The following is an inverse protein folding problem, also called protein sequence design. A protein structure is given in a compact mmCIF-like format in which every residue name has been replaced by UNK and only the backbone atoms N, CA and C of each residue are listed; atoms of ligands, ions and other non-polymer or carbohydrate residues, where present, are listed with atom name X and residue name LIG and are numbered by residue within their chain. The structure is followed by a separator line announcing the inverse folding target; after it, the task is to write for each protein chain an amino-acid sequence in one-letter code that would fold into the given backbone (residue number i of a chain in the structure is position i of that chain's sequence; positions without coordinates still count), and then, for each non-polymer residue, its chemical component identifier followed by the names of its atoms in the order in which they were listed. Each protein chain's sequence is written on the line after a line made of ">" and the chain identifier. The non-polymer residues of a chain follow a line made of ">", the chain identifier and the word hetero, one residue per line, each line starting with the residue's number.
data_IF_799385284799
#
_entry.id   IF_799385284799
#
_cell.length_a   1.000
_cell.length_b   1.000
_cell.length_c   1.000
_cell.angle_alpha   90.00
_cell.angle_beta   90.00
_cell.angle_gamma   90.00
#
_symmetry.space_group_name_H-M   'P 1'
#
loop_
_entity.id
_entity.type
_entity.pdbx_description
1 polymer ?
#
# COMPACT_ATOMS: atom_id res chain seq x y z
N UNK A 1 4.93 29.87 -15.53
CA UNK A 1 4.57 29.72 -14.44
C UNK A 1 2.95 29.48 -14.34
N UNK A 2 2.79 28.51 -14.51
CA UNK A 2 1.30 28.48 -14.13
C UNK A 2 0.34 28.31 -12.42
N UNK A 3 -0.02 29.64 -12.33
CA UNK A 3 -1.17 29.73 -11.01
C UNK A 3 -1.59 28.26 -10.64
N UNK A 4 -1.08 27.60 -9.82
CA UNK A 4 -1.84 25.84 -9.77
C UNK A 4 -2.86 26.91 -8.52
N UNK A 5 -4.26 26.71 -9.34
CA UNK A 5 -5.40 26.94 -8.26
C UNK A 5 -5.74 26.03 -6.80
N UNK A 6 -5.16 26.81 -5.68
CA UNK A 6 -5.53 25.72 -4.59
C UNK A 6 -6.73 26.03 -4.49
N UNK A 7 -7.55 24.75 -4.17
CA UNK A 7 -8.91 24.94 -3.50
C UNK A 7 -8.96 25.46 -2.24
N UNK A 8 -10.25 26.03 -2.06
CA UNK A 8 -10.84 27.19 -0.58
C UNK A 8 -10.79 26.41 0.29
N UNK A 9 -10.99 25.09 0.54
CA UNK A 9 -11.42 24.12 1.61
C UNK A 9 -9.29 23.75 2.06
N UNK A 10 -8.64 24.03 1.01
CA UNK A 10 -7.32 23.28 1.06
C UNK A 10 -6.29 24.65 1.31
N UNK A 11 -6.83 25.41 1.64
CA UNK A 11 -6.09 27.18 1.93
C UNK A 11 -5.96 27.24 3.57
N UNK A 12 -6.92 26.91 4.32
CA UNK A 12 -7.01 26.69 5.63
C UNK A 12 -6.11 25.66 5.89
N UNK A 13 -5.89 24.41 5.45
CA UNK A 13 -5.11 23.45 6.06
C UNK A 13 -3.24 24.20 5.81
N UNK A 14 -2.80 24.76 6.80
CA UNK A 14 -1.46 25.21 6.82
C UNK A 14 -0.55 24.29 6.39
N UNK A 15 -0.34 22.96 6.70
CA UNK A 15 0.70 22.25 6.27
C UNK A 15 0.79 21.64 4.83
N UNK A 16 -0.85 21.58 3.92
CA UNK A 16 -0.51 21.01 2.65
C UNK A 16 -0.32 22.76 2.00
N UNK A 17 -0.70 23.73 2.37
CA UNK A 17 -0.05 25.00 2.08
C UNK A 17 0.96 24.84 1.71
N UNK A 18 1.81 25.16 3.27
CA UNK A 18 3.21 25.20 3.08
C UNK A 18 4.01 23.87 2.51
N UNK A 19 3.78 22.56 2.23
CA UNK A 19 4.52 22.03 1.34
C UNK A 19 4.22 21.67 -0.27
N UNK A 20 3.04 22.67 -0.40
CA UNK A 20 3.06 22.90 -2.23
C UNK A 20 3.68 23.92 -2.10
N UNK A 21 3.74 25.26 -1.54
CA UNK A 21 4.86 26.54 -1.58
C UNK A 21 6.04 26.17 -1.45
N UNK A 22 6.18 25.86 -0.16
CA UNK A 22 7.55 25.59 -0.02
C UNK A 22 8.77 24.50 -0.58
N UNK A 23 7.75 22.98 -1.45
CA UNK A 23 8.76 22.92 -2.45
C UNK A 23 9.79 21.65 -2.20
N UNK A 24 9.67 21.46 -0.82
CA UNK A 24 10.66 20.39 -0.23
C UNK A 24 10.44 19.30 -0.74
N UNK A 25 11.57 18.50 -0.93
CA UNK A 25 12.30 17.46 -1.85
C UNK A 25 11.18 17.35 -3.12
N UNK A 26 10.95 18.82 -3.66
CA UNK A 26 10.41 18.44 -5.41
C UNK A 26 11.69 18.88 -6.12
N UNK A 27 11.90 18.49 -6.77
CA UNK A 27 12.64 18.57 -8.10
C UNK A 27 13.31 17.39 -8.53
N UNK A 28 14.83 17.42 -9.21
CA UNK A 28 15.38 16.33 -10.40
C UNK A 28 16.89 16.13 -9.16
N UNK A 29 17.50 14.98 -9.48
CA UNK A 29 18.26 14.44 -9.18
C UNK A 29 19.58 15.03 -10.53
N UNK A 30 20.44 14.65 -10.65
CA UNK A 30 21.55 14.52 -11.36
C UNK A 30 22.60 13.55 -11.66
N UNK A 31 23.24 13.36 -12.03
CA UNK A 31 24.45 12.25 -12.63
C UNK A 31 25.06 12.66 -11.61
N UNK A 32 25.68 14.30 -11.69
CA UNK A 32 26.59 14.66 -10.86
C UNK A 32 26.30 14.84 -9.43
N UNK A 33 24.94 14.93 -9.16
CA UNK A 33 24.69 15.05 -7.30
C UNK A 33 24.96 13.24 -7.14
N UNK A 34 24.51 12.36 -7.75
CA UNK A 34 24.98 10.72 -7.61
C UNK A 34 26.47 10.46 -7.38
N UNK A 35 27.57 11.38 -7.77
CA UNK A 35 28.71 11.26 -8.12
C UNK A 35 29.14 11.99 -6.58
N UNK A 36 28.66 13.32 -6.41
CA UNK A 36 28.74 13.67 -5.05
C UNK A 36 28.49 13.05 -3.42
N UNK A 37 27.26 11.83 -3.61
CA UNK A 37 27.09 11.37 -2.52
C UNK A 37 28.03 9.57 -2.63
N UNK A 38 28.38 10.00 -3.63
CA UNK A 38 28.66 8.42 -3.97
C UNK A 38 27.69 7.36 -3.75
N UNK A 39 26.81 7.75 -4.88
CA UNK A 39 25.75 7.05 -5.01
C UNK A 39 25.55 6.34 -6.56
N UNK A 40 23.82 5.94 -6.65
CA UNK A 40 23.56 5.48 -8.23
C UNK A 40 22.50 6.07 -8.12
N UNK A 41 22.13 6.96 -9.32
CA UNK A 41 20.94 7.50 -10.02
C UNK A 41 19.96 6.39 -10.45
N UNK A 42 18.91 6.61 -9.60
CA UNK A 42 17.76 5.94 -10.60
C UNK A 42 16.69 6.72 -10.75
N UNK A 43 15.61 6.62 -11.74
CA UNK A 43 14.95 7.47 -12.41
C UNK A 43 13.49 6.64 -12.36
N UNK A 44 12.91 7.26 -12.27
CA UNK A 44 11.30 6.41 -12.79
C UNK A 44 10.17 7.12 -12.95
N UNK A 45 9.46 6.83 -14.47
CA UNK A 45 8.21 7.96 -14.71
C UNK A 45 7.00 7.07 -14.30
N UNK A 46 6.30 7.98 -13.50
CA UNK A 46 4.77 7.36 -13.64
C UNK A 46 3.46 8.61 -14.42
N UNK A 47 2.91 7.91 -15.40
CA UNK A 47 1.81 8.20 -15.66
C UNK A 47 2.33 9.34 -16.53
N UNK A 48 1.63 10.18 -17.46
CA UNK A 48 2.12 11.05 -18.07
C UNK A 48 1.36 12.87 -18.23
N UNK A 49 1.99 13.62 -18.72
CA UNK A 49 1.13 14.61 -18.84
C UNK A 49 0.02 15.01 -19.72
N UNK A 50 -0.01 13.73 -20.79
CA UNK A 50 -1.47 14.00 -21.35
C UNK A 50 -2.69 13.40 -20.76
N UNK A 51 -2.17 12.13 -19.62
CA UNK A 51 -3.20 11.99 -18.84
C UNK A 51 -3.57 12.91 -17.62
N UNK A 52 -3.43 14.20 -17.94
CA UNK A 52 -2.67 15.25 -16.44
C UNK A 52 -2.14 14.91 -15.34
N UNK A 53 -1.63 13.75 -14.69
CA UNK A 53 -1.03 13.57 -13.96
C UNK A 53 0.54 12.68 -14.07
N UNK A 54 1.13 13.53 -13.63
CA UNK A 54 2.58 12.21 -14.00
C UNK A 54 3.48 12.61 -11.98
N UNK A 55 4.26 11.83 -12.06
CA UNK A 55 4.92 12.03 -11.82
C UNK A 55 6.72 10.88 -11.88
N UNK A 56 7.83 12.01 -11.97
CA UNK A 56 8.92 11.59 -11.91
C UNK A 56 9.64 11.88 -10.83
N UNK A 57 9.99 10.23 -10.59
CA UNK A 57 11.06 9.94 -9.60
C UNK A 57 12.12 9.68 -9.65
N UNK A 58 13.28 10.31 -8.26
CA UNK A 58 14.48 10.61 -8.52
C UNK A 58 15.06 9.88 -6.97
N UNK A 59 15.92 8.72 -7.30
CA UNK A 59 16.25 7.74 -5.93
C UNK A 59 18.15 8.04 -5.87
N UNK A 60 18.91 8.73 -5.36
CA UNK A 60 20.00 7.89 -5.16
C UNK A 60 20.13 7.00 -3.78
N UNK A 61 20.91 5.97 -4.80
CA UNK A 61 21.40 4.18 -4.11
C UNK A 61 22.68 4.77 -3.36
N UNK A 62 22.36 4.46 -2.13
CA UNK A 62 23.70 3.79 -1.25
C UNK A 62 24.46 2.45 -2.22
N UNK A 63 25.91 2.35 -2.05
CA UNK A 63 26.27 0.26 -2.10
C UNK A 63 25.52 -0.27 -1.36
N UNK A 64 24.66 -0.06 -0.23
CA UNK A 64 23.90 -0.84 0.53
C UNK A 64 22.23 -1.15 0.14
N UNK A 65 22.15 -0.28 -1.39
CA UNK A 65 20.76 -0.44 -1.70
C UNK A 65 20.11 0.58 -1.14
N UNK A 66 20.48 1.11 -0.01
CA UNK A 66 19.39 2.71 0.93
C UNK A 66 19.23 3.60 -0.22
N UNK A 67 18.18 4.42 -0.31
CA UNK A 67 17.84 5.58 -1.13
C UNK A 67 18.47 6.41 -0.06
N UNK A 68 19.23 7.30 -0.35
CA UNK A 68 20.38 8.70 0.36
C UNK A 68 19.39 9.91 0.36
N UNK A 69 19.28 9.96 -0.66
CA UNK A 69 18.50 11.12 -1.48
C UNK A 69 17.17 10.85 -2.40
N UNK A 70 16.15 11.70 -2.29
CA UNK A 70 14.82 11.52 -2.98
C UNK A 70 14.06 12.69 -3.30
N UNK A 71 14.00 13.16 -4.48
CA UNK A 71 13.59 13.88 -5.30
C UNK A 71 12.59 13.20 -5.88
N UNK A 72 11.21 14.52 -6.08
CA UNK A 72 10.37 13.91 -7.07
C UNK A 72 9.76 15.14 -7.66
N UNK A 73 9.28 15.38 -9.23
CA UNK A 73 8.80 16.39 -9.99
C UNK A 73 7.17 15.86 -9.99
N UNK A 74 6.30 16.23 -9.80
CA UNK A 74 5.15 16.18 -10.56
C UNK A 74 4.14 17.28 -11.31
N UNK A 75 3.32 16.75 -12.13
CA UNK A 75 2.58 17.36 -12.67
C UNK A 75 1.23 17.11 -12.62
N UNK A 76 0.29 18.00 -12.14
CA UNK A 76 -1.47 17.37 -12.03
C UNK A 76 -1.62 18.68 -10.79
N UNK A 77 -2.52 18.40 -10.41
CA UNK A 77 -3.30 18.99 -9.10
C UNK A 77 -2.50 19.69 -7.61
N UNK A 78 -2.62 20.95 -7.06
CA UNK A 78 -1.39 21.17 -6.17
C UNK A 78 -1.32 20.50 -5.32
N UNK A 79 -2.27 19.28 -4.97
CA UNK A 79 -1.95 18.70 -3.80
C UNK A 79 -0.95 17.67 -4.12
N UNK A 80 -1.01 17.47 -5.25
CA UNK A 80 -0.17 16.24 -5.72
C UNK A 80 1.30 16.48 -5.44
N UNK A 81 2.21 18.26 -5.09
CA UNK A 81 3.16 18.32 -4.81
C UNK A 81 3.37 18.14 -3.18
N UNK A 82 1.95 18.45 -2.63
CA UNK A 82 2.62 18.01 -1.42
C UNK A 82 2.58 16.52 -0.66
N UNK A 83 1.66 15.22 -1.49
CA UNK A 83 1.90 14.30 -1.50
C UNK A 83 3.36 13.54 -2.08
N UNK A 84 3.88 14.20 -3.24
CA UNK A 84 5.16 14.08 -3.75
C UNK A 84 6.24 14.04 -2.92
N UNK A 85 6.12 15.46 -2.04
CA UNK A 85 7.13 15.99 -1.13
C UNK A 85 7.20 14.96 -0.09
N UNK A 86 6.02 14.61 0.39
CA UNK A 86 6.13 13.39 1.59
C UNK A 86 6.48 12.16 0.84
N UNK A 87 6.25 11.96 0.05
CA UNK A 87 6.56 10.42 -0.54
C UNK A 87 7.94 10.71 -0.62
N UNK A 88 8.67 11.55 -1.44
CA UNK A 88 10.08 11.84 -1.23
C UNK A 88 10.91 11.61 0.45
N UNK A 89 10.16 12.66 0.99
CA UNK A 89 10.50 12.40 2.23
C UNK A 89 10.73 10.60 3.12
N UNK A 90 9.09 10.22 2.85
CA UNK A 90 9.47 8.88 3.27
C UNK A 90 10.54 7.66 2.24
N UNK A 91 10.52 8.16 1.56
CA UNK A 91 11.25 7.04 0.49
C UNK A 91 12.77 7.27 1.11
N UNK A 92 13.15 8.31 1.77
CA UNK A 92 14.56 8.75 2.28
C UNK A 92 14.73 7.38 3.57
N UNK A 93 16.05 7.15 3.57
CA UNK A 93 16.98 5.78 4.14
C UNK A 93 15.93 4.64 3.83
N UNK A 94 15.26 4.34 2.84
CA UNK A 94 14.54 3.13 2.69
C UNK A 94 15.31 2.09 1.65
N UNK A 95 14.96 1.00 1.62
CA UNK A 95 15.29 -0.21 0.27
C UNK A 95 14.23 -0.28 -0.26
N UNK A 96 14.25 -0.52 -1.82
CA UNK A 96 13.19 -1.15 -2.40
C UNK A 96 12.16 -2.31 -1.45
N UNK A 97 12.86 -3.03 -1.35
CA UNK A 97 11.69 -4.37 -0.40
C UNK A 97 10.88 -2.98 0.68
N UNK A 98 11.33 -2.23 1.50
CA UNK A 98 10.82 -1.08 2.35
C UNK A 98 9.55 -0.50 1.47
N UNK A 99 9.95 0.06 0.50
CA UNK A 99 9.34 1.20 -0.12
C UNK A 99 7.74 -0.09 -0.72
N UNK A 100 8.12 -1.33 -1.28
CA UNK A 100 6.92 -2.08 -1.50
C UNK A 100 5.97 -2.41 0.11
N UNK A 101 6.23 -2.18 0.78
CA UNK A 101 5.55 -2.27 2.24
C UNK A 101 5.30 -0.99 2.52
N UNK A 102 4.98 0.00 1.60
CA UNK A 102 4.28 1.21 2.25
C UNK A 102 3.05 1.24 1.81
N UNK A 103 1.93 1.78 2.84
CA UNK A 103 0.42 1.78 2.86
C UNK A 103 0.53 2.91 2.37
N UNK A 104 -1.59 3.33 1.90
CA UNK A 104 -1.41 4.57 1.46
C UNK A 104 -1.62 5.07 2.90
N UNK A 105 -2.37 4.78 3.49
CA UNK A 105 -2.74 5.51 4.91
C UNK A 105 -1.40 5.90 5.96
N UNK A 106 -0.42 5.14 5.45
CA UNK A 106 1.28 5.91 6.23
C UNK A 106 1.19 7.27 5.51
N UNK A 107 1.36 7.43 4.19
CA UNK A 107 1.51 8.83 3.68
C UNK A 107 0.32 10.00 4.08
N UNK A 108 -1.64 9.27 3.96
CA UNK A 108 -1.98 10.64 4.18
C UNK A 108 -1.72 11.03 5.49
N UNK A 109 -1.43 9.71 6.53
CA UNK A 109 -1.10 10.75 8.03
C UNK A 109 -0.31 11.51 7.54
N UNK A 110 1.02 11.32 7.08
CA UNK A 110 1.77 12.64 6.78
C UNK A 110 1.75 14.02 6.57
N UNK A 111 0.37 13.69 5.97
CA UNK A 111 -0.22 14.78 4.84
C UNK A 111 -1.14 15.68 5.62
N UNK A 112 -1.72 14.79 7.22
CA UNK A 112 -2.54 15.22 7.96
C UNK A 112 -1.85 16.45 8.91
N UNK A 113 -2.79 17.49 8.76
CA UNK A 113 -2.41 18.97 9.99
C UNK A 113 -2.73 18.80 11.65
N UNK A 114 -4.30 17.87 11.27
CA UNK A 114 -4.68 17.23 12.48
C UNK A 114 -4.81 15.20 12.44
N UNK A 115 -4.60 14.81 13.40
CA UNK A 115 -4.68 13.44 12.98
C UNK A 115 -5.62 12.79 13.17
N UNK A 116 -6.72 13.65 13.32
CA UNK A 116 -8.23 13.02 13.65
C UNK A 116 -9.18 13.24 12.25
N UNK A 117 -8.71 14.40 11.24
CA UNK A 117 -9.26 14.60 9.99
C UNK A 117 -8.47 14.30 8.89
N UNK A 118 -9.17 13.97 8.07
CA UNK A 118 -8.28 13.41 6.46
C UNK A 118 -7.67 14.62 6.10
N UNK A 119 -6.08 14.39 5.63
CA UNK A 119 -5.14 15.21 5.00
C UNK A 119 -6.23 15.73 3.86
N UNK A 120 -7.06 15.34 2.84
CA UNK A 120 -7.78 15.50 1.57
C UNK A 120 -8.88 15.26 1.30
N UNK A 121 -9.92 16.18 1.10
CA UNK A 121 -11.21 15.92 0.79
C UNK A 121 -11.58 14.62 -0.36
N UNK A 122 -12.88 13.81 -0.31
CA UNK A 122 -12.95 12.67 -1.16
C UNK A 122 -12.79 12.86 -2.24
N UNK A 123 -12.88 13.89 -3.43
CA UNK A 123 -12.79 13.98 -4.50
C UNK A 123 -11.10 14.17 -4.74
N UNK A 124 -10.29 14.08 -3.89
CA UNK A 124 -8.90 14.35 -3.95
C UNK A 124 -8.16 13.11 -3.27
N UNK A 125 -8.61 12.48 -3.19
CA UNK A 125 -8.29 10.96 -2.30
C UNK A 125 -7.50 9.74 -2.93
N UNK A 126 -7.69 10.13 -4.77
CA UNK A 126 -6.91 9.43 -5.23
C UNK A 126 -5.26 9.79 -5.49
N UNK A 127 -5.00 10.97 -4.90
CA UNK A 127 -3.94 11.59 -5.07
C UNK A 127 -2.68 10.96 -4.28
N UNK A 128 -2.87 10.44 -2.88
CA UNK A 128 -2.55 9.68 -2.12
C UNK A 128 -2.29 7.94 -2.28
N UNK A 129 -3.35 7.66 -3.19
CA UNK A 129 -3.56 6.16 -3.93
C UNK A 129 -1.97 6.16 -4.53
N UNK A 130 -2.49 7.01 -5.87
CA UNK A 130 -1.32 7.05 -7.42
C UNK A 130 -0.17 7.62 -6.69
N UNK A 131 -0.08 8.24 -5.60
CA UNK A 131 1.34 8.79 -4.97
C UNK A 131 2.45 7.37 -4.60
N UNK A 132 1.64 6.07 -3.94
CA UNK A 132 1.95 5.33 -3.01
C UNK A 132 1.84 4.35 -4.42
N UNK A 133 1.10 4.08 -5.25
CA UNK A 133 1.58 3.30 -6.51
C UNK A 133 2.58 3.38 -7.15
N UNK A 134 2.92 4.84 -8.09
CA UNK A 134 4.26 4.94 -8.23
C UNK A 134 5.15 4.77 -7.59
N UNK A 135 5.07 5.05 -6.29
CA UNK A 135 7.08 4.68 -5.55
C UNK A 135 6.58 3.08 -5.14
N UNK A 136 5.66 2.16 -5.42
CA UNK A 136 4.98 1.06 -5.83
C UNK A 136 5.79 0.32 -7.28
N UNK A 137 5.53 0.78 -7.95
CA UNK A 137 5.96 0.95 -9.83
C UNK A 137 7.90 1.27 -9.74
N UNK A 138 8.11 2.74 -8.89
CA UNK A 138 9.75 2.65 -8.66
C UNK A 138 10.14 1.60 -8.33
N UNK A 139 9.76 0.99 -7.41
CA UNK A 139 10.51 -0.05 -6.69
C UNK A 139 11.04 -1.24 -7.59
N UNK A 140 9.68 -1.95 -7.72
CA UNK A 140 9.44 -2.87 -8.88
C UNK A 140 10.32 -2.73 -9.61
N UNK A 141 10.35 -1.60 -10.73
CA UNK A 141 11.29 -1.37 -11.85
C UNK A 141 12.79 -1.18 -11.57
N UNK A 142 12.68 -0.65 -10.39
CA UNK A 142 14.38 -0.55 -9.80
C UNK A 142 15.24 -2.39 -9.33
N UNK A 143 14.16 -3.17 -9.26
CA UNK A 143 14.33 -4.55 -8.93
C UNK A 143 13.83 -5.20 -9.57
N UNK A 144 13.71 -4.89 -11.01
CA UNK A 144 13.75 -5.60 -12.36
C UNK A 144 12.92 -6.47 -12.43
N UNK A 145 11.79 -6.19 -11.55
CA UNK A 145 10.62 -7.24 -11.43
C UNK A 145 9.91 -6.64 -12.35
N UNK A 146 8.91 -7.45 -12.97
CA UNK A 146 7.39 -6.85 -14.01
C UNK A 146 6.62 -5.88 -13.54
N UNK A 147 6.50 -4.99 -13.98
CA UNK A 147 5.40 -3.93 -13.90
C UNK A 147 4.40 -4.13 -15.04
N UNK A 148 2.92 -4.31 -13.80
CA UNK A 148 1.72 -4.76 -14.60
C UNK A 148 1.64 -3.50 -15.49
N UNK A 149 1.52 -2.88 -16.37
CA UNK A 149 1.25 -1.60 -17.26
C UNK A 149 0.33 -1.32 -18.12
N UNK A 150 -1.16 -2.26 -17.98
CA UNK A 150 -2.23 -2.71 -18.71
C UNK A 150 -3.06 -1.22 -18.47
N UNK A 151 -2.63 -0.16 -19.17
CA UNK A 151 -3.12 1.10 -18.93
C UNK A 151 -4.80 0.86 -19.27
N UNK A 152 -5.77 0.79 -18.54
CA UNK A 152 -6.92 0.99 -19.42
C UNK A 152 -7.95 1.89 -19.95
N UNK A 153 -7.32 3.24 -19.85
CA UNK A 153 -7.43 4.71 -20.30
C UNK A 153 -6.02 5.38 -20.52
N UNK A 154 -5.32 5.40 -21.67
CA UNK A 154 -4.16 6.20 -21.36
C UNK A 154 -4.19 7.72 -21.08
N UNK A 155 -6.01 8.23 -21.22
CA UNK A 155 -6.14 9.49 -20.67
C UNK A 155 -6.34 9.81 -19.23
N UNK A 156 -6.50 8.32 -18.63
CA UNK A 156 -6.58 8.74 -17.15
C UNK A 156 -5.29 8.33 -16.49
N UNK A 157 -4.43 7.33 -17.28
CA UNK A 157 -2.74 6.93 -16.37
C UNK A 157 -2.78 5.93 -15.46
N UNK A 158 -4.05 5.55 -15.75
CA UNK A 158 -4.39 4.12 -14.16
C UNK A 158 -3.87 3.19 -14.86
N UNK A 159 -3.14 2.17 -14.31
CA UNK A 159 -3.52 0.49 -14.59
C UNK A 159 -4.46 -0.03 -13.99
N UNK A 160 -4.80 -1.20 -14.49
CA UNK A 160 -5.78 -2.10 -14.74
C UNK A 160 -5.85 -2.79 -13.53
N UNK A 161 -4.58 -2.86 -12.77
CA UNK A 161 -3.90 -3.48 -11.50
C UNK A 161 -3.77 -2.82 -10.79
N UNK A 162 -3.78 -1.69 -10.46
CA UNK A 162 -4.02 -0.13 -9.43
C UNK A 162 -5.73 -0.41 -9.48
N UNK A 163 -6.68 -0.27 -10.55
CA UNK A 163 -7.77 -0.20 -9.91
C UNK A 163 -8.58 -1.64 -9.20
N UNK A 164 -8.14 -2.83 -9.57
CA UNK A 164 -8.15 -3.82 -9.27
C UNK A 164 -7.88 -3.99 -7.72
N UNK A 165 -6.39 -3.92 -6.97
CA UNK A 165 -6.19 -3.68 -6.24
C UNK A 165 -6.92 -2.37 -5.23
N UNK A 166 -7.34 -1.45 -5.65
CA UNK A 166 -8.04 -0.36 -5.11
C UNK A 166 -9.38 -1.02 -4.91
N UNK A 167 -9.86 -1.40 -5.79
CA UNK A 167 -11.40 -1.85 -5.15
C UNK A 167 -11.59 -3.30 -4.04
N UNK A 168 -10.34 -4.18 -4.12
CA UNK A 168 -9.92 -5.07 -2.79
C UNK A 168 -9.83 -3.87 -1.56
N UNK A 169 -8.64 -2.80 -1.63
CA UNK A 169 -8.47 -2.27 -0.66
C UNK A 169 -8.99 -1.27 0.01
N UNK A 170 -10.07 -0.73 -0.47
CA UNK A 170 -11.34 -0.33 -0.27
C UNK A 170 -12.32 -0.27 -0.26
N UNK A 171 -12.79 -1.58 -0.14
CA UNK A 171 -14.35 -2.06 -0.59
C UNK A 171 -14.89 -1.70 -1.69
N UNK A 172 -14.36 -1.47 -2.54
CA UNK A 172 -15.04 -0.30 -3.53
C UNK A 172 -16.27 -1.15 -4.33
N UNK A 173 -17.81 -0.41 -3.93
CA UNK A 173 -18.47 -1.25 -4.50
C UNK A 173 -19.42 -0.31 -5.72
N UNK A 174 -18.84 0.90 -5.97
CA UNK A 174 -19.30 1.91 -6.96
C UNK A 174 -19.02 2.32 -7.75
N UNK A 175 -19.12 3.29 -9.01
CA UNK A 175 -17.71 3.74 -10.16
C UNK A 175 -17.68 4.80 -9.21
N UNK A 176 -18.53 5.93 -8.59
CA UNK A 176 -18.79 6.93 -8.06
C UNK A 176 -16.98 7.08 -7.06
N UNK A 177 -17.46 5.83 -5.76
CA UNK A 177 -16.14 5.38 -5.25
C UNK A 177 -15.36 5.04 -5.88
N UNK A 178 -14.64 4.54 -7.00
CA UNK A 178 -14.07 3.84 -8.08
C UNK A 178 -13.56 5.34 -8.23
N UNK A 179 -13.93 6.51 -9.25
CA UNK A 179 -13.53 7.25 -9.12
C UNK A 179 -12.49 8.39 -7.95
N UNK A 180 -13.45 8.13 -6.97
CA UNK A 180 -12.65 9.01 -5.65
C UNK A 180 -11.57 8.30 -5.84
N UNK A 181 -11.27 7.29 -5.41
CA UNK A 181 -9.93 6.36 -5.09
C UNK A 181 -9.00 6.52 -6.18
N UNK A 182 -9.54 5.91 -7.22
CA UNK A 182 -8.30 5.51 -8.25
C UNK A 182 -8.20 6.85 -9.52
N UNK A 183 -9.20 7.85 -9.74
CA UNK A 183 -9.51 8.63 -10.76
C UNK A 183 -10.05 7.89 -11.93
N UNK A 184 -9.58 6.37 -12.16
CA UNK A 184 -9.98 5.73 -13.52
C UNK A 184 -11.81 6.63 -14.17
N UNK A 185 -12.96 6.88 -13.14
CA UNK A 185 -13.97 7.06 -14.23
C UNK A 185 -14.23 9.09 -14.12
N UNK A 186 -12.73 9.45 -13.90
CA UNK A 186 -12.67 11.10 -14.06
C UNK A 186 -13.31 11.50 -15.10
N UNK A 187 -13.62 10.54 -16.15
CA UNK A 187 -13.27 11.38 -17.76
C UNK A 187 -14.55 9.71 -17.98
N UNK A 188 -16.02 9.97 -18.40
CA UNK A 188 -16.98 9.37 -18.73
C UNK A 188 -16.30 8.61 -19.78
N UNK A 189 -17.06 9.06 -21.19
CA UNK A 189 -16.58 8.52 -22.05
C UNK A 189 -15.33 9.04 -22.59
N UNK A 190 -14.04 8.16 -23.06
CA UNK A 190 -13.18 9.05 -23.00
C UNK A 190 -12.49 8.88 -25.02
N UNK A 191 -11.68 9.87 -25.30
CA UNK A 191 -11.55 10.30 -27.02
C UNK A 191 -10.78 8.73 -27.37
N UNK A 192 -10.06 8.01 -26.58
CA UNK A 192 -9.24 6.95 -26.79
C UNK A 192 -9.93 5.87 -26.51
N UNK A 193 -11.07 5.68 -25.64
CA UNK A 193 -12.05 4.35 -25.22
C UNK A 193 -13.43 4.82 -25.24
N UNK A 194 -14.12 5.08 -26.12
CA UNK A 194 -15.46 5.09 -25.74
C UNK A 194 -16.55 4.16 -24.91
N UNK A 195 -15.70 2.63 -24.89
CA UNK A 195 -15.96 1.86 -24.10
C UNK A 195 -15.56 1.78 -22.43
N UNK A 196 -14.92 2.82 -22.33
CA UNK A 196 -14.03 2.89 -21.11
C UNK A 196 -14.98 2.87 -19.68
N UNK A 197 -16.15 3.44 -20.00
CA UNK A 197 -17.42 3.14 -18.35
C UNK A 197 -17.92 1.89 -18.14
N UNK A 198 -18.18 1.00 -19.83
CA UNK A 198 -18.86 -0.14 -19.95
C UNK A 198 -17.85 -0.97 -18.98
N UNK A 199 -16.59 -0.92 -19.82
CA UNK A 199 -15.29 -1.92 -18.90
C UNK A 199 -14.97 -1.77 -17.43
N UNK A 200 -15.07 -0.77 -16.94
CA UNK A 200 -14.82 -0.32 -15.69
C UNK A 200 -15.64 -0.77 -14.96
N UNK A 201 -16.77 -0.69 -15.06
CA UNK A 201 -18.39 -1.51 -14.68
C UNK A 201 -18.76 -3.13 -15.00
N UNK A 202 -17.58 -3.68 -15.55
CA UNK A 202 -17.73 -4.67 -15.69
C UNK A 202 -16.15 -5.50 -14.67
N UNK A 203 -14.98 -4.61 -14.73
CA UNK A 203 -13.96 -4.71 -13.65
C UNK A 203 -14.23 -5.07 -12.51
N UNK A 204 -14.73 -3.68 -12.07
CA UNK A 204 -15.98 -3.80 -10.62
C UNK A 204 -16.35 -5.12 -10.55
N UNK A 205 -17.43 -5.70 -11.10
CA UNK A 205 -18.18 -6.51 -11.50
C UNK A 205 -17.33 -8.16 -11.15
N UNK A 206 -16.37 -8.42 -11.97
CA UNK A 206 -15.34 -9.09 -11.66
C UNK A 206 -14.92 -9.41 -10.80
N UNK A 207 -14.18 -8.44 -10.12
CA UNK A 207 -13.24 -7.90 -9.03
C UNK A 207 -14.44 -8.15 -7.91
N UNK A 208 -15.46 -7.81 -7.96
CA UNK A 208 -16.40 -7.98 -6.23
C UNK A 208 -16.94 -9.82 -6.63
N UNK A 209 -17.18 -10.07 -7.63
CA UNK A 209 -17.38 -11.71 -7.54
C UNK A 209 -15.99 -12.36 -7.25
N UNK A 210 -15.11 -11.84 -8.20
CA UNK A 210 -13.63 -12.49 -7.45
C UNK A 210 -13.64 -12.13 -5.08
N UNK A 211 -14.03 -11.08 -4.59
CA UNK A 211 -13.99 -10.92 -3.01
C UNK A 211 -15.35 -11.89 -2.81
N UNK A 212 -15.98 -11.98 -3.64
CA UNK A 212 -17.56 -12.80 -2.96
C UNK A 212 -17.18 -14.03 -2.98
N UNK A 213 -16.82 -14.83 -3.91
CA UNK A 213 -15.79 -16.11 -4.05
C UNK A 213 -15.10 -16.66 -3.15
N UNK A 214 -13.73 -15.54 -2.35
CA UNK A 214 -12.86 -15.64 -1.61
C UNK A 214 -13.76 -15.78 -0.19
N UNK A 215 -14.47 -14.54 0.07
CA UNK A 215 -15.39 -14.83 1.50
C UNK A 215 -16.09 -15.76 1.66
N UNK A 216 -16.72 -16.92 0.40
CA UNK A 216 -17.70 -17.55 0.48
C UNK A 216 -16.32 -18.52 0.83
N UNK A 217 -15.64 -18.88 0.05
CA UNK A 217 -14.33 -20.22 0.40
C UNK A 217 -13.94 -19.82 2.05
N UNK A 218 -13.39 -18.73 1.95
CA UNK A 218 -13.17 -18.24 3.55
C UNK A 218 -14.33 -19.30 5.00
N UNK A 219 -15.37 -18.86 4.82
CA UNK A 219 -16.94 -19.09 5.10
C UNK A 219 -17.21 -20.10 5.34
N UNK A 220 -17.30 -21.01 4.05
CA UNK A 220 -17.05 -23.22 4.01
C UNK A 220 -16.29 -23.40 4.67
N UNK A 221 -14.82 -22.30 4.98
CA UNK A 221 -14.03 -23.10 6.18
C UNK A 221 -14.19 -22.57 7.38
N UNK A 222 -14.67 -21.65 7.59
CA UNK A 222 -15.38 -21.20 9.02
C UNK A 222 -16.27 -22.13 9.47
N UNK A 223 -17.36 -22.68 8.45
CA UNK A 223 -18.86 -23.71 8.83
C UNK A 223 -18.03 -25.09 9.23
N UNK A 224 -16.86 -25.24 8.78
CA UNK A 224 -16.22 -26.38 9.44
C UNK A 224 -15.23 -26.84 10.14
N UNK A 225 -15.72 -27.34 11.71
CA UNK A 225 -15.03 -27.22 12.74
C UNK A 225 -13.27 -27.18 12.70
N UNK A 226 -12.47 -25.98 13.36
CA UNK A 226 -10.98 -26.43 13.08
C UNK A 226 -10.61 -27.87 13.37
N UNK A 227 -11.66 -29.06 13.93
CA UNK A 227 -10.63 -30.00 13.82
C UNK A 227 -10.47 -30.66 12.95
N UNK A 228 -11.67 -30.59 11.66
CA UNK A 228 -12.01 -31.04 10.82
C UNK A 228 -11.38 -31.11 9.74
N UNK A 229 -10.88 -29.74 9.36
CA UNK A 229 -10.14 -28.82 8.85
C UNK A 229 -8.76 -29.41 8.38
N UNK A 230 -8.60 -30.00 6.77
CA UNK A 230 -7.13 -29.98 6.51
C UNK A 230 -6.06 -29.39 7.01
N UNK A 231 -4.55 -29.79 6.43
CA UNK A 231 -3.55 -28.64 6.84
C UNK A 231 -3.27 -27.49 6.03
N UNK A 232 -3.80 -27.56 5.30
CA UNK A 232 -4.43 -26.31 4.09
C UNK A 232 -5.24 -25.19 4.68
N UNK A 233 -6.04 -26.15 4.78
CA UNK A 233 -7.52 -25.26 5.76
C UNK A 233 -7.09 -24.57 6.81
N UNK A 234 -6.67 -25.56 7.62
CA UNK A 234 -5.87 -24.90 8.96
C UNK A 234 -4.93 -23.34 8.50
N UNK A 235 -3.90 -23.78 7.61
CA UNK A 235 -2.88 -22.60 7.82
C UNK A 235 -4.25 -21.32 7.18
N UNK A 236 -4.88 -21.78 6.10
CA UNK A 236 -5.24 -20.18 5.44
C UNK A 236 -6.15 -19.79 6.78
N UNK A 237 -7.12 -20.85 7.34
CA UNK A 237 -7.57 -20.01 8.85
C UNK A 237 -7.07 -19.17 10.11
N UNK A 238 -5.03 -19.60 10.68
CA UNK A 238 -4.90 -19.48 11.69
C UNK A 238 -3.98 -18.13 10.92
N UNK A 239 -3.76 -17.67 9.24
CA UNK A 239 -3.01 -16.59 9.11
C UNK A 239 -4.48 -15.42 8.41
N UNK A 240 -5.37 -16.00 8.29
CA UNK A 240 -6.87 -14.79 8.21
C UNK A 240 -6.88 -14.02 9.68
N UNK A 241 -6.94 -15.30 10.86
CA UNK A 241 -7.19 -14.27 11.92
C UNK A 241 -5.45 -13.67 12.72
N UNK A 242 -4.35 -14.15 12.12
CA UNK A 242 -3.19 -13.26 12.72
C UNK A 242 -3.66 -11.90 11.91
N UNK A 243 -3.97 -12.15 10.42
CA UNK A 243 -3.63 -10.81 9.82
C UNK A 243 -5.17 -9.76 10.30
N UNK A 244 -6.09 -10.59 10.46
CA UNK A 244 -7.05 -9.16 11.13
C UNK A 244 -6.86 -8.69 12.32
N UNK A 245 -6.57 -9.23 13.08
CA UNK A 245 -6.24 -9.40 14.91
C UNK A 245 -4.89 -9.16 15.17
N UNK A 246 -4.15 -9.79 14.96
CA UNK A 246 -2.59 -9.82 15.43
C UNK A 246 -1.76 -9.01 14.44
N UNK A 247 -1.69 -9.20 13.33
CA UNK A 247 -0.40 -8.35 12.55
C UNK A 247 0.02 -6.56 12.50
N UNK A 248 -1.39 -6.28 12.83
CA UNK A 248 -1.01 -4.49 13.36
C UNK A 248 -0.42 -4.40 14.33
N UNK A 249 -1.01 -4.97 15.46
CA UNK A 249 -0.05 -4.87 16.26
C UNK A 249 1.06 -4.94 16.36
N UNK A 250 1.82 -5.86 16.09
CA UNK A 250 3.44 -6.31 15.49
C UNK A 250 3.91 -5.20 14.56
N UNK A 251 3.29 -4.86 13.39
CA UNK A 251 3.89 -4.01 12.58
C UNK A 251 3.52 -2.99 13.24
N UNK A 252 3.01 -2.15 14.36
CA UNK A 252 2.82 -1.27 15.15
C UNK A 252 4.35 -0.88 15.94
N UNK A 253 4.65 -2.10 16.09
CA UNK A 253 5.81 -2.34 17.17
C UNK A 253 7.26 -2.71 16.58
N UNK A 254 7.23 -2.57 14.97
CA UNK A 254 7.88 -2.55 14.34
C UNK A 254 8.80 -4.32 14.03
N UNK A 255 7.48 -4.83 14.10
CA UNK A 255 8.37 -6.40 13.61
C UNK A 255 7.15 -6.82 13.37
N UNK A 256 7.10 -8.19 12.94
CA UNK A 256 6.09 -9.11 12.22
C UNK A 256 6.32 -10.43 12.48
N UNK A 257 5.48 -11.34 11.89
CA UNK A 257 5.49 -12.89 12.84
C UNK A 257 5.20 -13.88 11.03
N UNK A 258 5.27 -14.73 10.76
CA UNK A 258 5.13 -16.19 9.34
C UNK A 258 4.90 -16.88 10.40
N UNK A 259 4.26 -17.88 9.66
CA UNK A 259 3.72 -19.49 10.18
C UNK A 259 5.14 -20.21 9.61
N UNK A 260 5.50 -20.82 10.32
CA UNK A 260 6.78 -22.00 9.29
C UNK A 260 5.81 -23.19 9.47
N UNK A 261 5.33 -23.67 10.38
CA UNK A 261 4.62 -24.84 10.35
C UNK A 261 3.52 -25.14 11.14
N UNK A 262 2.84 -26.54 11.06
CA UNK A 262 1.73 -26.94 11.91
C UNK A 262 2.06 -28.34 11.55
N UNK A 263 1.99 -28.49 13.67
CA UNK A 263 2.39 -30.06 14.31
C UNK A 263 0.89 -30.40 14.58
N UNK A 264 0.31 -31.55 14.44
CA UNK A 264 -0.28 -32.38 15.13
C UNK A 264 -0.33 -33.27 16.42
N UNK A 265 -0.03 -32.77 17.36
CA UNK A 265 0.86 -33.44 18.76
C UNK A 265 -0.36 -34.26 19.77
N UNK A 266 -1.71 -35.41 19.13
CA UNK A 266 -2.55 -35.89 20.25
C UNK A 266 -3.71 -34.88 20.26
N UNK A 267 -3.94 -34.27 20.71
CA UNK A 267 -5.04 -33.25 21.25
C UNK A 267 -4.71 -31.96 20.79
N UNK A 268 -3.48 -31.29 20.61
CA UNK A 268 -2.66 -30.30 20.66
C UNK A 268 -2.52 -29.78 19.15
N UNK A 269 -2.36 -28.82 18.16
CA UNK A 269 -1.99 -28.31 17.25
C UNK A 269 -0.72 -27.32 17.74
N UNK A 270 -0.03 -27.63 17.50
CA UNK A 270 1.45 -26.54 17.55
C UNK A 270 1.73 -26.21 16.23
N UNK A 271 1.40 -24.57 16.48
CA UNK A 271 1.77 -23.58 15.44
C UNK A 271 3.43 -23.28 15.70
N UNK A 272 4.19 -23.70 14.52
CA UNK A 272 5.29 -22.71 14.64
C UNK A 272 5.45 -21.69 14.27
N UNK A 273 6.05 -20.44 14.95
CA UNK A 273 6.21 -18.94 13.93
C UNK A 273 7.34 -18.63 14.18
N UNK A 274 7.75 -18.24 13.31
CA UNK A 274 9.10 -16.97 13.17
C UNK A 274 8.60 -15.66 14.05
N UNK A 275 9.71 -15.25 14.76
CA UNK A 275 9.55 -13.11 14.48
C UNK A 275 9.98 -12.75 13.57
N UNK A 276 9.51 -11.96 12.89
CA UNK A 276 10.39 -11.02 11.93
C UNK A 276 10.40 -9.56 12.64
N UNK A 277 11.81 -8.57 12.44
CA UNK A 277 11.94 -7.62 12.36
C UNK A 277 12.20 -6.92 14.04
N UNK A 278 11.81 -5.82 14.43
CA UNK A 278 11.75 -5.82 15.71
C UNK A 278 11.60 -6.93 16.82
N UNK A 279 10.59 -7.56 16.51
CA UNK A 279 9.80 -8.91 17.49
C UNK A 279 11.10 -10.33 17.87
N UNK A 280 11.89 -9.85 16.67
CA UNK A 280 13.33 -10.85 17.02
C UNK A 280 13.90 -10.70 17.86
N UNK A 281 13.91 -11.61 19.40
CA UNK A 281 14.72 -10.86 20.01
C UNK A 281 14.21 -9.99 21.33
N UNK A 282 12.97 -9.38 21.20
CA UNK A 282 11.97 -8.56 22.36
C UNK A 282 11.76 -9.41 23.45
N UNK A 283 11.73 -8.86 24.27
CA UNK A 283 11.85 -9.44 26.02
C UNK A 283 10.52 -9.70 25.94
N UNK A 284 9.26 -9.20 25.63
CA UNK A 284 7.63 -9.72 25.15
C UNK A 284 8.08 -10.66 24.29
N UNK A 285 8.29 -11.25 23.41
CA UNK A 285 8.27 -11.97 22.63
C UNK A 285 7.92 -13.44 22.86
N UNK A 286 8.60 -14.41 23.91
CA UNK A 286 8.63 -15.49 24.44
C UNK A 286 7.89 -15.06 25.68
N UNK A 287 6.93 -14.32 26.28
CA UNK A 287 5.59 -14.48 26.95
C UNK A 287 4.37 -13.55 26.46
N UNK A 288 4.54 -11.94 26.61
CA UNK A 288 2.83 -11.41 26.74
C UNK A 288 2.29 -11.29 25.06
N UNK A 289 3.43 -11.37 24.10
CA UNK A 289 3.19 -11.34 22.80
C UNK A 289 2.78 -13.06 22.38
N UNK A 290 3.38 -13.47 22.76
CA UNK A 290 3.22 -15.45 22.74
C UNK A 290 1.71 -15.60 22.99
N UNK A 291 1.53 -15.43 24.07
CA UNK A 291 0.14 -15.51 25.17
C UNK A 291 -1.15 -14.55 24.26
N UNK A 292 -0.70 -13.76 23.94
CA UNK A 292 -1.80 -12.76 23.22
C UNK A 292 -2.11 -13.17 21.63
N UNK A 293 -1.06 -13.85 21.34
CA UNK A 293 -1.31 -14.76 19.98
C UNK A 293 -1.88 -15.87 20.01
N UNK A 294 -1.42 -16.32 21.02
CA UNK A 294 -2.31 -18.20 21.22
C UNK A 294 -3.42 -17.81 21.64
N UNK A 295 -3.78 -17.06 22.71
CA UNK A 295 -5.41 -17.03 23.20
C UNK A 295 -6.33 -16.49 21.94
N UNK A 296 -5.62 -15.22 21.02
CA UNK A 296 -6.39 -15.11 20.16
C UNK A 296 -6.76 -15.80 18.83
N UNK A 297 -6.34 -17.11 18.88
CA UNK A 297 -5.89 -18.24 18.14
C UNK A 297 -7.17 -19.13 18.64
N UNK A 298 -6.79 -19.26 20.08
CA UNK A 298 -7.90 -20.79 20.68
C UNK A 298 -8.74 -19.66 20.85
N UNK A 299 -9.43 -18.33 20.99
CA UNK A 299 -10.67 -17.83 21.00
C UNK A 299 -11.13 -17.90 19.39
N UNK A 300 -10.73 -17.41 18.62
CA UNK A 300 -11.42 -17.40 17.38
C UNK A 300 -11.12 -18.70 16.74
N UNK A 301 -10.50 -19.99 16.86
CA UNK A 301 -10.16 -21.29 15.55
C UNK A 301 -10.43 -22.26 16.67
N UNK A 302 -9.83 -22.40 17.89
CA UNK A 302 -9.83 -24.08 18.44
C UNK A 302 -8.82 -23.64 19.76
N UNK A 303 -9.76 -23.95 21.27
CA UNK A 303 -9.10 -23.95 22.10
C UNK A 303 -7.06 -24.93 22.54
N UNK A 304 -7.11 -25.85 21.82
CA UNK A 304 -6.36 -27.00 21.20
C UNK A 304 -5.01 -26.43 20.49
N UNK A 305 -4.94 -25.16 20.33
CA UNK A 305 -4.01 -24.25 19.46
C UNK A 305 -2.61 -24.02 20.64
N UNK A 306 -1.23 -23.97 20.06
CA UNK A 306 -0.44 -23.71 21.33
C UNK A 306 0.61 -23.05 20.15
N UNK A 307 1.08 -22.07 20.68
CA UNK A 307 2.16 -21.19 19.85
C UNK A 307 3.51 -21.48 20.11
N UNK A 308 4.70 -21.62 19.20
CA UNK A 308 5.67 -22.75 19.59
C UNK A 308 7.02 -21.07 19.11
N UNK A 309 7.60 -20.34 19.50
CA UNK A 309 8.15 -19.44 18.94
C UNK A 309 9.48 -20.08 18.49
N UNK A 310 9.95 -20.36 17.01
CA UNK A 310 11.43 -20.24 16.97
C UNK A 310 12.77 -19.26 16.79
#
# INVERSE_FOLDING_TARGET
>A
MSKHSILPQIRDNFKLDSLINGKQNIGKLSPEDAKEQNATLFTFNYGSCESGLALNIYWLLSSEERIVDCKVESFGESELIAAASIAALISKNKTADEILQLKEKGLEYFLRENPNNEALPKSLRFITNVTIDALYQAAKSYKKEPIEETVVDPSTGVSERFIKESIKRFDITSIDELRDYTRAAAFGETLHNPNYPSELEELLKVVRKEIENAATATTTLSDKPFKEMSVDEKRAAIEAVIDEHIRQMLIMDGGDMEILDIKENGEEKDIYIRYLGACNGCASASTGTLFAIEGMLKQKLDSSIRVIPL
#
